data_IF_388004201044
#
_entry.id   IF_388004201044
#
_cell.length_a   1.000
_cell.length_b   1.000
_cell.length_c   1.000
_cell.angle_alpha   90.00
_cell.angle_beta   90.00
_cell.angle_gamma   90.00
#
_symmetry.space_group_name_H-M   'P 1'
#
loop_
_entity.id
_entity.type
_entity.pdbx_description
1 polymer ?
#
# COMPACT_ATOMS: atom_id res chain seq x y z
N UNK A 1 0.70 24.84 18.69
CA UNK A 1 0.38 22.88 18.54
C UNK A 1 -0.18 23.72 16.96
N UNK A 2 0.38 23.46 15.95
CA UNK A 2 -0.31 23.63 14.58
C UNK A 2 -1.67 22.46 14.60
N UNK A 3 -2.56 22.82 14.57
CA UNK A 3 -3.97 22.18 14.18
C UNK A 3 -3.80 22.28 12.54
N UNK A 4 -3.29 22.09 11.59
CA UNK A 4 -3.69 21.89 10.11
C UNK A 4 -5.05 21.11 9.89
N UNK A 5 -6.02 22.03 9.52
CA UNK A 5 -7.21 21.88 9.67
C UNK A 5 -7.94 21.83 8.43
N UNK A 6 -6.79 21.46 7.22
CA UNK A 6 -7.36 20.91 6.02
C UNK A 6 -7.25 19.78 6.03
N UNK A 7 -8.09 18.97 5.99
CA UNK A 7 -8.57 17.64 5.32
C UNK A 7 -7.68 17.34 3.63
N UNK A 8 -6.65 15.96 4.43
CA UNK A 8 -6.02 15.14 3.06
C UNK A 8 -7.20 15.19 1.79
N UNK A 9 -6.84 15.97 0.19
CA UNK A 9 -7.27 15.47 -0.53
C UNK A 9 -7.17 14.00 -1.09
N UNK A 10 -8.19 13.59 -1.52
CA UNK A 10 -8.57 11.90 -2.26
C UNK A 10 -7.02 11.73 -2.52
N UNK A 11 -6.97 12.51 -3.74
CA UNK A 11 -5.43 12.24 -4.25
C UNK A 11 -4.04 11.95 -3.60
N UNK A 12 -3.90 13.05 -2.89
CA UNK A 12 -3.01 13.58 -1.59
C UNK A 12 -2.69 12.02 -0.75
N UNK A 13 -4.05 11.73 -0.32
CA UNK A 13 -3.78 10.21 0.54
C UNK A 13 -3.56 9.13 -0.40
N UNK A 14 -4.14 9.31 -1.97
CA UNK A 14 -4.00 8.28 -2.68
C UNK A 14 -2.37 8.15 -3.15
N UNK A 15 -1.74 9.40 -3.54
CA UNK A 15 0.09 9.37 -3.40
C UNK A 15 0.69 9.31 -2.54
N UNK A 16 0.19 9.19 -0.93
CA UNK A 16 0.43 8.81 0.11
C UNK A 16 0.86 7.35 0.35
N UNK A 17 -0.09 7.49 0.20
CA UNK A 17 -0.43 5.30 -0.10
C UNK A 17 0.31 4.44 -1.06
N UNK A 18 0.23 5.35 -1.74
CA UNK A 18 0.93 4.92 -3.35
C UNK A 18 2.65 5.07 -3.05
N UNK A 19 3.17 6.26 -2.95
CA UNK A 19 4.51 6.19 -2.51
C UNK A 19 5.08 5.61 -1.71
N UNK A 20 4.31 5.47 -0.22
CA UNK A 20 4.95 4.43 0.92
C UNK A 20 4.70 3.01 0.24
N UNK A 21 4.02 2.36 -0.56
CA UNK A 21 3.92 1.14 -0.83
C UNK A 21 5.05 0.71 -1.82
N UNK A 22 5.57 1.74 -2.93
CA UNK A 22 6.18 1.78 -3.83
C UNK A 22 7.75 1.59 -3.17
N UNK A 23 8.01 2.74 -2.42
CA UNK A 23 9.35 2.44 -1.36
C UNK A 23 9.71 1.76 -0.60
N UNK A 24 8.49 1.04 0.35
CA UNK A 24 9.25 -0.26 0.83
C UNK A 24 9.11 -1.37 -0.19
N UNK A 25 7.75 -1.72 -0.59
CA UNK A 25 7.92 -3.15 -1.31
C UNK A 25 9.32 -2.63 -2.93
N UNK A 26 9.07 -2.17 -3.37
CA UNK A 26 9.47 -2.00 -4.71
C UNK A 26 11.38 -1.47 -4.82
N UNK A 27 11.51 -0.47 -4.08
CA UNK A 27 12.77 -0.19 -3.95
C UNK A 27 13.54 -0.94 -2.76
N UNK A 28 13.21 -0.82 -1.09
CA UNK A 28 13.89 -1.99 -0.28
C UNK A 28 13.87 -3.18 -0.63
N UNK A 29 12.32 -3.60 -0.72
CA UNK A 29 12.56 -5.63 -0.94
C UNK A 29 12.71 -6.08 -2.20
N UNK A 30 12.54 -5.58 -3.22
CA UNK A 30 12.81 -6.23 -4.51
C UNK A 30 13.99 -7.17 -4.93
N UNK A 31 14.85 -6.41 -4.82
CA UNK A 31 16.46 -6.95 -4.74
C UNK A 31 16.37 -8.27 -4.07
N UNK A 32 16.10 -8.89 -2.67
CA UNK A 32 16.14 -9.56 -1.63
C UNK A 32 15.05 -10.97 -2.29
N UNK A 33 13.60 -10.27 -2.50
CA UNK A 33 12.64 -11.00 -3.23
C UNK A 33 13.00 -11.50 -4.65
N UNK A 34 14.07 -10.93 -5.50
CA UNK A 34 14.31 -11.31 -7.03
C UNK A 34 15.59 -12.31 -6.42
N UNK A 35 16.13 -12.02 -5.55
CA UNK A 35 17.18 -13.44 -5.10
C UNK A 35 16.41 -14.98 -4.39
N UNK A 36 15.45 -14.46 -4.00
CA UNK A 36 14.68 -16.49 -3.92
C UNK A 36 14.02 -16.53 -5.01
N UNK A 37 13.06 -15.66 -5.36
CA UNK A 37 12.17 -16.27 -6.77
C UNK A 37 12.66 -15.82 -7.90
N UNK A 38 13.52 -15.43 -8.04
CA UNK A 38 14.10 -15.42 -9.20
C UNK A 38 12.96 -14.64 -10.29
N UNK A 39 12.84 -15.25 -12.06
CA UNK A 39 12.10 -15.23 -12.30
C UNK A 39 10.73 -15.05 -12.30
N UNK A 40 10.40 -15.58 -11.04
CA UNK A 40 8.64 -15.82 -10.46
C UNK A 40 8.38 -14.67 -9.86
N UNK A 41 9.69 -13.75 -9.85
CA UNK A 41 9.36 -12.34 -8.35
C UNK A 41 7.73 -11.83 -8.81
N UNK A 42 7.50 -11.70 -10.48
CA UNK A 42 6.10 -11.09 -11.04
C UNK A 42 4.64 -11.46 -10.19
N UNK A 43 5.60 -13.27 -10.08
CA UNK A 43 4.01 -13.64 -9.98
C UNK A 43 3.53 -13.78 -7.76
N UNK A 44 4.54 -13.68 -7.67
CA UNK A 44 4.30 -13.60 -6.24
C UNK A 44 4.05 -11.86 -5.78
N UNK A 45 4.40 -10.90 -6.38
CA UNK A 45 4.13 -9.81 -6.44
C UNK A 45 2.26 -9.61 -6.55
N UNK A 46 1.91 -10.27 -7.81
CA UNK A 46 0.48 -10.77 -8.11
C UNK A 46 -0.55 -11.24 -7.13
N UNK A 47 -0.12 -12.30 -6.62
CA UNK A 47 -0.39 -12.97 -5.38
C UNK A 47 -0.58 -12.28 -4.43
N UNK A 48 0.48 -11.45 -3.65
CA UNK A 48 0.58 -10.39 -2.47
C UNK A 48 -0.38 -9.01 -2.78
N UNK A 49 -0.51 -8.97 -4.60
CA UNK A 49 -1.13 -8.09 -4.69
C UNK A 49 -3.07 -8.05 -4.65
N UNK A 50 -3.39 -9.34 -4.39
CA UNK A 50 -4.92 -9.92 -4.64
C UNK A 50 -4.93 -9.83 -2.93
N UNK A 51 -4.45 -10.33 -2.24
CA UNK A 51 -4.40 -10.81 -0.55
C UNK A 51 -4.66 -9.28 -0.22
N UNK A 52 -3.54 -8.39 -0.78
CA UNK A 52 -3.50 -6.97 0.07
C UNK A 52 -5.15 -5.84 -0.83
N UNK A 53 -5.55 -6.45 -1.64
CA UNK A 53 -7.10 -6.05 -2.31
C UNK A 53 -7.53 -6.70 -1.81
N UNK A 54 -7.77 -7.80 -0.84
CA UNK A 54 -9.19 -7.53 -0.02
C UNK A 54 -8.84 -7.47 1.62
N UNK A 55 -7.51 -7.48 2.17
CA UNK A 55 -6.87 -6.37 3.09
C UNK A 55 -7.72 -5.26 2.98
N UNK A 56 -7.23 -4.53 2.27
CA UNK A 56 -7.63 -3.15 1.55
C UNK A 56 -9.03 -3.00 1.40
N UNK A 57 -9.77 -3.71 1.14
CA UNK A 57 -11.56 -3.66 0.96
C UNK A 57 -11.81 -3.73 2.62
N UNK A 58 -11.36 -4.87 3.36
CA UNK A 58 -11.61 -5.23 4.69
C UNK A 58 -11.47 -3.69 5.74
N UNK A 59 -10.14 -3.12 5.44
CA UNK A 59 -9.98 -1.71 6.30
C UNK A 59 -10.50 -0.95 5.70
N UNK A 60 -10.40 -0.92 4.78
CA UNK A 60 -11.89 0.83 3.76
C UNK A 60 -12.97 1.00 4.32
N UNK A 61 -13.76 -0.53 4.20
CA UNK A 61 -14.66 -0.38 4.71
C UNK A 61 -15.04 -0.44 6.48
N UNK A 62 -14.03 -0.71 7.00
CA UNK A 62 -13.69 -0.41 8.69
C UNK A 62 -13.60 1.15 8.53
N UNK A 63 -12.67 1.81 8.06
CA UNK A 63 -12.81 3.02 7.88
C UNK A 63 -14.37 3.82 7.74
N UNK A 64 -14.92 3.42 6.62
CA UNK A 64 -16.51 4.35 6.33
C UNK A 64 -17.07 4.27 7.71
N UNK A 65 -17.00 2.90 7.69
CA UNK A 65 -18.02 2.50 9.65
C UNK A 65 -17.57 3.33 10.76
N UNK A 66 -16.19 3.52 11.05
CA UNK A 66 -15.50 3.88 11.93
C UNK A 66 -14.46 5.01 11.78
N UNK A 67 -15.57 6.00 11.19
CA UNK A 67 -14.40 7.86 10.97
C UNK A 67 -13.69 8.28 12.27
N UNK A 68 -12.80 8.05 12.70
CA UNK A 68 -12.18 8.29 13.96
C UNK A 68 -11.39 9.58 13.91
#
# INVERSE_FOLDING_TARGET
MHKSKKPIGFWSAVSMGVGAMVGAGIFALLGEASAISGSAVYISFIIGGVIALFSGYSLGKLGARYPS
#
